data_IF_957139846217
#
_entry.id   IF_957139846217
#
_cell.length_a   1.000
_cell.length_b   1.000
_cell.length_c   1.000
_cell.angle_alpha   90.00
_cell.angle_beta   90.00
_cell.angle_gamma   90.00
#
_symmetry.space_group_name_H-M   'P 1'
#
loop_
_entity.id
_entity.type
_entity.pdbx_description
1 polymer ?
#
# COMPACT_ATOMS: atom_id res chain seq x y z
N UNK A 1 39.36 24.20 1.80
CA UNK A 1 38.25 23.32 3.10
C UNK A 1 37.15 23.51 3.18
N UNK A 2 36.66 24.14 2.13
CA UNK A 2 35.04 24.79 2.51
C UNK A 2 34.22 24.43 1.64
N UNK A 3 34.40 22.84 1.16
CA UNK A 3 33.65 22.18 0.32
C UNK A 3 32.89 21.18 1.35
N UNK A 4 33.06 20.75 2.39
CA UNK A 4 32.73 19.87 2.94
C UNK A 4 31.01 20.36 4.02
N UNK A 5 31.59 21.41 4.14
CA UNK A 5 30.19 22.08 4.87
C UNK A 5 28.70 22.29 3.83
N UNK A 6 29.22 22.58 2.86
CA UNK A 6 28.16 22.38 2.05
C UNK A 6 27.58 21.37 1.69
N UNK A 7 27.92 20.31 1.29
CA UNK A 7 27.26 18.58 1.17
C UNK A 7 26.81 18.43 2.05
N UNK A 8 27.11 18.55 3.57
CA UNK A 8 26.64 18.04 4.46
C UNK A 8 25.19 18.71 5.05
N UNK A 9 24.90 19.93 4.82
CA UNK A 9 24.01 20.92 4.75
C UNK A 9 22.64 20.39 3.99
N UNK A 10 22.99 20.12 2.28
CA UNK A 10 21.99 19.12 1.59
C UNK A 10 21.95 17.51 1.95
N UNK A 11 22.35 16.99 2.56
CA UNK A 11 21.58 15.68 3.06
C UNK A 11 20.58 15.60 3.98
N UNK A 12 20.70 16.82 5.02
CA UNK A 12 19.88 16.88 6.09
C UNK A 12 18.58 16.83 5.78
N UNK A 13 18.62 17.84 4.44
CA UNK A 13 17.34 18.17 3.81
C UNK A 13 16.27 17.20 2.97
N UNK A 14 16.94 15.86 2.88
CA UNK A 14 16.58 15.21 2.24
C UNK A 14 14.70 14.12 3.06
N UNK A 15 14.94 14.37 4.67
CA UNK A 15 14.44 13.76 4.87
C UNK A 15 12.63 14.27 5.33
N UNK A 16 12.77 14.74 4.62
CA UNK A 16 11.53 15.73 5.08
C UNK A 16 10.06 15.34 4.41
N UNK A 17 10.37 14.82 3.83
CA UNK A 17 9.58 14.07 2.54
C UNK A 17 8.99 12.47 2.93
N UNK A 18 8.65 12.32 3.97
CA UNK A 18 6.95 11.12 4.32
C UNK A 18 6.14 11.31 3.84
N UNK A 19 5.61 10.42 3.24
CA UNK A 19 3.94 10.61 2.64
C UNK A 19 3.41 10.33 3.58
N UNK A 20 1.72 10.90 3.49
CA UNK A 20 0.84 11.14 4.81
C UNK A 20 0.58 9.46 4.49
N UNK A 21 0.17 8.95 6.19
CA UNK A 21 -0.78 7.72 6.03
C UNK A 21 -2.42 7.94 5.52
N UNK A 22 -2.42 6.36 4.95
CA UNK A 22 -3.77 6.18 4.86
C UNK A 22 -4.30 4.60 5.51
N UNK A 23 -4.58 5.07 7.01
CA UNK A 23 -4.76 4.39 7.82
C UNK A 23 -5.82 3.09 7.69
N UNK A 24 -7.04 3.71 6.74
CA UNK A 24 -7.91 2.93 6.17
C UNK A 24 -9.06 3.48 5.20
N UNK A 25 -9.99 2.39 4.72
CA UNK A 25 -11.17 2.36 3.66
C UNK A 25 -11.51 3.95 3.79
N UNK A 26 -11.00 4.72 2.55
CA UNK A 26 -10.78 6.11 1.80
C UNK A 26 -9.97 7.06 3.17
N UNK A 27 -8.93 6.40 3.83
CA UNK A 27 -8.26 7.93 4.11
C UNK A 27 -8.20 8.10 5.49
N UNK A 28 -7.62 9.27 5.65
CA UNK A 28 -7.27 9.61 7.07
C UNK A 28 -8.42 10.22 7.93
N UNK A 29 -9.40 10.80 6.84
CA UNK A 29 -11.11 11.40 6.78
C UNK A 29 -12.12 10.45 6.97
N UNK A 30 -11.54 9.37 5.61
CA UNK A 30 -12.71 8.52 5.59
C UNK A 30 -13.36 9.26 3.90
N UNK A 31 -13.10 9.99 3.28
CA UNK A 31 -13.61 10.38 2.21
C UNK A 31 -12.99 10.24 0.72
N UNK A 32 -11.85 9.47 0.68
CA UNK A 32 -10.88 9.10 -0.33
C UNK A 32 -10.60 10.33 -1.17
N UNK A 33 -10.18 11.83 -0.56
CA UNK A 33 -9.69 12.49 -0.58
C UNK A 33 -7.96 12.49 -0.87
N UNK A 34 -7.24 12.64 -1.88
CA UNK A 34 -5.48 12.84 -1.86
C UNK A 34 -4.89 14.23 -1.71
N UNK A 35 -5.99 14.61 -1.63
CA UNK A 35 -6.08 16.35 -1.17
C UNK A 35 -5.15 17.20 -2.42
N UNK A 36 -4.28 18.06 -1.87
CA UNK A 36 -3.27 18.47 -3.14
C UNK A 36 -2.48 17.63 -4.63
N UNK A 37 -2.56 16.34 -4.19
CA UNK A 37 -1.82 15.54 -4.78
C UNK A 37 -1.81 15.70 -6.10
N UNK A 38 -0.89 15.83 -6.98
CA UNK A 38 -0.92 15.23 -8.34
C UNK A 38 -0.89 13.62 -9.23
N UNK A 39 -1.69 13.11 -9.00
CA UNK A 39 -1.93 11.95 -9.59
C UNK A 39 -2.36 11.96 -11.19
N UNK A 40 -1.28 10.76 -11.11
CA UNK A 40 -1.44 10.21 -12.92
C UNK A 40 -2.81 10.14 -13.24
N UNK A 41 -3.59 10.46 -14.61
CA UNK A 41 -4.56 10.51 -14.94
C UNK A 41 -4.24 9.21 -16.01
N UNK A 42 -3.13 8.48 -16.66
CA UNK A 42 -3.18 7.52 -17.39
C UNK A 42 -2.71 6.36 -17.04
N UNK A 43 -2.81 5.22 -17.01
CA UNK A 43 -2.45 4.02 -16.65
C UNK A 43 -1.77 2.58 -17.71
N UNK A 44 -0.57 2.31 -17.54
CA UNK A 44 -0.79 0.98 -18.16
C UNK A 44 -0.14 -0.32 -17.38
N UNK A 45 0.17 -1.06 -18.06
CA UNK A 45 1.38 -1.96 -17.25
C UNK A 45 2.75 -1.65 -17.23
N UNK A 46 3.07 -0.63 -18.76
CA UNK A 46 4.34 -0.06 -18.49
C UNK A 46 3.64 1.59 -17.92
N UNK A 47 2.84 2.41 -18.05
CA UNK A 47 2.71 3.71 -17.81
C UNK A 47 2.35 4.00 -16.09
N UNK A 48 3.18 4.57 -15.61
CA UNK A 48 3.11 5.33 -14.16
C UNK A 48 2.98 4.29 -12.97
N UNK A 49 3.57 3.06 -13.34
CA UNK A 49 3.61 2.04 -12.33
C UNK A 49 4.70 1.90 -11.52
N UNK A 50 5.01 2.55 -10.82
CA UNK A 50 7.07 2.61 -10.14
C UNK A 50 7.18 0.94 -9.75
N UNK A 51 6.29 0.27 -9.29
CA UNK A 51 6.45 -1.00 -8.89
C UNK A 51 5.11 -2.22 -8.68
N UNK A 52 5.46 -3.53 -8.65
CA UNK A 52 4.34 -4.35 -8.92
C UNK A 52 5.01 -5.58 -8.04
N UNK A 53 4.11 -5.98 -7.46
CA UNK A 53 4.89 -7.57 -6.60
C UNK A 53 3.47 -8.51 -5.98
N UNK A 54 4.17 -9.55 -6.23
CA UNK A 54 2.86 -10.92 -6.17
C UNK A 54 2.44 -10.89 -5.28
N UNK A 55 1.22 -11.09 -4.82
CA UNK A 55 0.47 -11.75 -3.54
C UNK A 55 -0.09 -12.88 -3.32
N UNK A 56 -0.45 -13.62 -2.47
CA UNK A 56 -0.85 -14.81 -2.51
C UNK A 56 -2.27 -14.82 -2.32
N UNK A 57 -2.67 -15.18 -3.08
CA UNK A 57 -4.33 -15.20 -3.33
C UNK A 57 -5.15 -14.08 -3.64
N UNK A 58 -5.84 -13.92 -3.73
CA UNK A 58 -7.04 -12.93 -3.87
C UNK A 58 -7.29 -11.41 -3.20
N UNK A 59 -6.68 -10.49 -3.93
CA UNK A 59 -6.86 -9.00 -3.01
C UNK A 59 -8.49 -8.40 -3.31
N UNK A 60 -9.38 -8.54 -2.49
CA UNK A 60 -10.14 -7.59 -2.41
C UNK A 60 -10.35 -6.30 -1.65
N UNK A 61 -10.01 -6.15 -0.49
CA UNK A 61 -10.06 -5.03 0.37
C UNK A 61 -9.09 -4.10 -0.18
N UNK A 62 -9.27 -2.77 0.23
CA UNK A 62 -8.20 -1.60 0.08
C UNK A 62 -7.05 -1.77 0.82
N UNK A 63 -5.89 -1.50 0.26
CA UNK A 63 -4.13 -0.89 1.02
C UNK A 63 -4.70 -0.33 2.29
N UNK A 64 -3.76 0.08 3.01
CA UNK A 64 -3.70 0.37 4.48
C UNK A 64 -2.08 0.85 4.38
N UNK A 65 -1.90 2.31 3.92
CA UNK A 65 -0.68 2.52 4.89
C UNK A 65 -0.28 2.91 5.76
N UNK A 66 0.64 2.66 6.77
CA UNK A 66 0.99 3.47 8.08
C UNK A 66 2.51 3.25 8.38
N UNK A 67 3.08 3.90 8.70
CA UNK A 67 4.61 3.98 9.30
C UNK A 67 5.51 3.80 8.05
N UNK A 68 5.35 3.96 6.80
CA UNK A 68 6.12 3.40 5.51
C UNK A 68 5.55 1.87 4.89
N UNK A 69 5.09 1.28 5.83
CA UNK A 69 4.70 -0.14 5.27
C UNK A 69 3.19 -0.20 4.48
N UNK A 70 3.02 -0.61 3.56
CA UNK A 70 1.64 -1.26 3.20
C UNK A 70 1.04 -2.34 3.59
N UNK A 71 0.15 -2.38 4.34
CA UNK A 71 -1.01 -3.71 4.43
C UNK A 71 -2.57 -4.09 3.75
N UNK A 72 -2.24 -5.28 3.20
CA UNK A 72 -3.43 -5.98 3.02
C UNK A 72 -3.75 -7.28 3.35
N UNK A 73 -4.99 -7.46 3.34
CA UNK A 73 -5.83 -8.67 3.34
C UNK A 73 -5.70 -9.29 1.72
N UNK A 74 -5.51 -10.69 2.20
CA UNK A 74 -5.70 -11.67 1.30
C UNK A 74 -6.20 -12.57 1.29
N UNK A 75 -7.57 -13.15 0.41
CA UNK A 75 -8.05 -14.22 0.28
C UNK A 75 -7.23 -15.71 0.16
N UNK A 76 -7.08 -16.71 0.57
CA UNK A 76 -6.58 -17.89 -0.10
C UNK A 76 -7.48 -18.84 -0.05
N UNK A 77 -7.81 -19.64 -1.43
CA UNK A 77 -8.48 -20.38 -1.24
C UNK A 77 -8.14 -21.82 -0.43
N UNK A 78 -9.03 -22.39 0.37
CA UNK A 78 -8.77 -23.45 0.89
C UNK A 78 -10.19 -24.24 0.27
N UNK A 79 -9.57 -25.69 -0.05
CA UNK A 79 -10.06 -26.83 -0.27
C UNK A 79 -11.83 -26.81 0.69
N UNK A 80 -12.41 -26.49 -0.49
CA UNK A 80 -13.87 -26.06 0.31
C UNK A 80 -14.26 -27.99 0.69
N UNK A 81 -14.33 -28.99 1.36
CA UNK A 81 -14.86 -30.03 0.89
C UNK A 81 -16.62 -30.37 1.36
N UNK A 82 -17.32 -29.65 -0.19
CA UNK A 82 -18.53 -29.30 0.29
C UNK A 82 -19.37 -30.49 0.50
N UNK A 83 -20.27 -30.32 1.59
CA UNK A 83 -21.49 -31.02 2.10
C UNK A 83 -22.01 -29.67 2.98
N UNK A 84 -23.13 -29.38 1.87
CA UNK A 84 -24.62 -28.63 1.90
C UNK A 84 -24.29 -27.04 2.12
N UNK A 85 -25.15 -26.71 1.53
CA UNK A 85 -25.14 -24.91 1.29
C UNK A 85 -25.58 -24.18 3.18
N UNK A 86 -24.37 -24.10 3.70
CA UNK A 86 -24.51 -23.03 4.77
C UNK A 86 -23.40 -22.35 4.27
N UNK A 87 -23.66 -21.07 4.86
CA UNK A 87 -22.39 -19.77 5.23
C UNK A 87 -20.86 -20.05 5.44
N UNK A 88 -20.26 -20.82 4.44
CA UNK A 88 -19.01 -21.11 4.79
C UNK A 88 -17.98 -21.76 3.82
N UNK A 89 -17.31 -20.40 3.81
CA UNK A 89 -16.30 -20.12 2.50
C UNK A 89 -15.45 -19.12 3.86
N UNK A 90 -14.93 -19.91 4.79
CA UNK A 90 -13.44 -19.48 5.42
C UNK A 90 -12.56 -18.31 4.91
N UNK A 91 -12.74 -18.03 4.39
CA UNK A 91 -11.17 -17.26 3.60
C UNK A 91 -10.05 -16.48 4.49
N UNK A 92 -9.23 -17.59 5.14
CA UNK A 92 -8.37 -16.97 5.84
C UNK A 92 -7.83 -15.53 5.34
N UNK A 93 -7.78 -14.66 5.83
CA UNK A 93 -7.42 -13.66 6.15
C UNK A 93 -6.12 -12.99 6.15
N UNK A 94 -4.91 -13.09 5.48
CA UNK A 94 -3.75 -12.76 5.94
C UNK A 94 -3.38 -11.46 5.22
N UNK A 95 -2.83 -10.51 7.07
CA UNK A 95 -2.54 -9.15 6.64
C UNK A 95 -0.84 -9.51 6.24
N UNK A 96 -0.29 -9.14 5.29
CA UNK A 96 1.11 -8.78 4.68
C UNK A 96 1.54 -6.92 4.78
N UNK A 97 2.59 -6.74 5.64
CA UNK A 97 3.02 -5.81 5.66
C UNK A 97 4.10 -5.80 3.85
N UNK A 98 4.29 -4.47 3.29
CA UNK A 98 5.55 -4.42 2.54
C UNK A 98 5.86 -3.14 3.03
N UNK A 99 7.60 -3.50 2.96
CA UNK A 99 8.31 -2.41 2.79
C UNK A 99 8.02 -1.21 2.06
N UNK A 100 7.67 -0.51 1.77
CA UNK A 100 8.17 0.42 0.80
C UNK A 100 9.32 1.29 0.80
#
# INVERSE_FOLDING_TARGET
MRLSHTLLLTVLTSSLLSAADWPQFRGPDGQGHAGSARLAIKWSESENVSWKTPIPGEGHSSPVVADDQIWITTAIPEGVKVGKQRALVADRLTLKAIMV
#
